data_IF_344345676889
#
_entry.id   IF_344345676889
#
_cell.length_a   1.000
_cell.length_b   1.000
_cell.length_c   1.000
_cell.angle_alpha   90.00
_cell.angle_beta   90.00
_cell.angle_gamma   90.00
#
_symmetry.space_group_name_H-M   'P 1'
#
loop_
_entity.id
_entity.type
_entity.pdbx_description
1 polymer ?
#
# COMPACT_ATOMS: atom_id res chain seq x y z
N UNK A 1 -17.91 20.35 5.24
CA UNK A 1 -18.25 19.24 6.26
C UNK A 1 -19.88 18.30 6.09
N UNK A 2 -19.92 17.62 5.71
CA UNK A 2 -21.04 16.79 5.44
C UNK A 2 -22.28 17.00 7.24
N UNK A 3 -23.57 17.38 6.73
CA UNK A 3 -24.04 18.15 7.66
C UNK A 3 -24.77 16.97 8.78
N UNK A 4 -23.70 16.15 9.92
CA UNK A 4 -23.73 15.71 11.20
C UNK A 4 -25.12 14.35 10.96
N UNK A 5 -25.60 14.33 9.89
CA UNK A 5 -27.05 13.44 9.61
C UNK A 5 -27.08 12.44 9.34
N UNK A 6 -25.70 11.92 9.31
CA UNK A 6 -25.55 10.15 9.64
C UNK A 6 -24.42 9.26 10.27
N UNK A 7 -24.59 9.02 11.64
CA UNK A 7 -23.48 8.22 12.81
C UNK A 7 -23.54 6.62 12.32
N UNK A 8 -21.97 6.37 12.24
CA UNK A 8 -22.18 4.46 12.26
C UNK A 8 -21.57 4.31 13.41
N UNK A 9 -22.17 3.09 14.30
CA UNK A 9 -21.52 2.34 14.98
C UNK A 9 -20.60 1.30 14.64
N UNK A 10 -19.55 1.34 15.22
CA UNK A 10 -18.73 0.23 14.45
C UNK A 10 -18.63 -0.57 15.99
N UNK A 11 -19.09 -2.50 15.30
CA UNK A 11 -19.11 -3.46 15.94
C UNK A 11 -17.51 -4.34 15.84
N UNK A 12 -17.18 -5.11 16.94
CA UNK A 12 -15.39 -5.64 16.44
C UNK A 12 -15.77 -6.09 15.37
N UNK A 13 -14.75 -6.12 14.80
CA UNK A 13 -13.81 -6.71 13.44
C UNK A 13 -14.94 -5.66 12.04
N UNK A 14 -15.10 -4.73 12.69
CA UNK A 14 -15.25 -4.23 11.68
C UNK A 14 -14.96 -2.64 11.28
N UNK A 15 -14.59 -2.26 9.58
CA UNK A 15 -13.63 -1.42 9.41
C UNK A 15 -14.59 0.02 8.92
N UNK A 16 -14.22 1.10 9.16
CA UNK A 16 -14.78 2.12 8.08
C UNK A 16 -13.65 2.80 7.26
N UNK A 17 -13.95 3.18 5.84
CA UNK A 17 -13.41 4.00 5.39
C UNK A 17 -13.63 5.18 4.55
N UNK A 18 -13.15 6.41 5.12
CA UNK A 18 -13.88 7.37 4.04
C UNK A 18 -12.77 8.06 3.00
N UNK A 19 -13.51 8.05 2.00
CA UNK A 19 -12.95 8.59 1.04
C UNK A 19 -13.24 9.93 0.68
N UNK A 20 -12.14 11.32 0.94
CA UNK A 20 -12.93 12.53 1.33
C UNK A 20 -12.84 13.05 -0.22
N UNK A 21 -12.65 12.62 -1.40
CA UNK A 21 -12.45 13.13 -2.58
C UNK A 21 -13.85 12.87 -3.40
N UNK A 22 -14.61 11.96 -2.89
CA UNK A 22 -15.80 12.02 -3.21
C UNK A 22 -17.11 11.49 -2.62
N UNK A 23 -16.82 12.28 -0.91
CA UNK A 23 -17.25 12.01 0.07
C UNK A 23 -17.77 10.73 0.87
N UNK A 24 -17.69 9.56 0.29
CA UNK A 24 -18.31 8.31 0.39
C UNK A 24 -17.53 7.73 1.53
N UNK A 25 -18.20 7.12 2.21
CA UNK A 25 -17.58 5.97 3.32
C UNK A 25 -18.36 4.62 2.81
N UNK A 26 -17.34 3.80 2.95
CA UNK A 26 -17.37 2.16 3.44
C UNK A 26 -16.47 1.65 4.44
N UNK A 27 -17.94 0.85 4.68
CA UNK A 27 -18.28 -0.19 6.09
C UNK A 27 -17.78 -2.07 5.24
N UNK A 28 -16.70 -2.09 6.13
CA UNK A 28 -16.23 -3.69 5.64
C UNK A 28 -16.16 -4.27 6.76
N UNK A 29 -15.96 -5.72 6.80
CA UNK A 29 -15.06 -6.39 7.52
C UNK A 29 -13.97 -7.50 7.01
N UNK A 30 -12.84 -6.56 7.48
CA UNK A 30 -11.63 -6.89 6.98
C UNK A 30 -11.53 -8.43 7.91
N UNK A 31 -9.93 -9.03 7.20
CA UNK A 31 -8.80 -9.62 7.78
C UNK A 31 -8.27 -8.87 8.94
N UNK A 32 -8.86 -9.39 10.18
CA UNK A 32 -8.22 -8.63 11.20
C UNK A 32 -6.52 -8.68 11.87
N UNK A 33 -6.55 -9.95 10.96
CA UNK A 33 -4.94 -10.55 11.02
C UNK A 33 -3.99 -9.85 10.46
N UNK A 34 -4.86 -8.98 8.96
CA UNK A 34 -4.10 -8.41 8.16
C UNK A 34 -3.81 -6.71 9.06
N UNK A 35 -4.76 -6.37 9.28
CA UNK A 35 -4.95 -5.17 10.00
C UNK A 35 -4.44 -5.07 11.20
N UNK A 36 -4.44 -5.78 12.02
CA UNK A 36 -3.18 -6.06 12.84
C UNK A 36 -1.93 -6.17 12.92
N UNK A 37 -1.16 -6.22 11.54
CA UNK A 37 -0.10 -6.87 11.46
C UNK A 37 1.02 -6.03 11.84
N UNK A 38 0.61 -5.21 11.47
CA UNK A 38 1.89 -4.12 12.27
C UNK A 38 2.37 -4.02 13.63
N UNK A 39 1.45 -4.80 14.71
CA UNK A 39 1.72 -5.29 16.19
C UNK A 39 2.59 -6.04 15.80
N UNK A 40 2.54 -6.92 15.16
CA UNK A 40 3.33 -8.15 15.43
C UNK A 40 5.06 -7.81 14.12
N UNK A 41 5.04 -6.91 13.86
CA UNK A 41 6.01 -6.57 13.18
C UNK A 41 5.90 -6.91 11.73
N UNK A 42 4.96 -6.72 11.03
CA UNK A 42 4.40 -7.26 9.45
C UNK A 42 3.96 -6.05 9.04
N UNK A 43 4.72 -5.64 7.76
CA UNK A 43 3.72 -5.15 6.60
C UNK A 43 3.03 -5.83 5.60
N UNK A 44 1.87 -5.63 5.98
CA UNK A 44 0.59 -6.09 5.00
C UNK A 44 0.30 -5.18 3.94
N UNK A 45 0.43 -5.23 2.59
CA UNK A 45 0.39 -4.98 1.78
C UNK A 45 -1.10 -5.73 1.06
N UNK A 46 -2.33 -5.64 0.76
CA UNK A 46 -3.04 -6.55 0.55
C UNK A 46 -3.86 -6.03 -0.73
N UNK A 47 -3.95 -6.65 -1.40
CA UNK A 47 -5.04 -6.27 -2.71
C UNK A 47 -4.70 -4.69 -3.27
N UNK A 48 -3.51 -4.25 -3.30
CA UNK A 48 -3.42 -2.83 -3.56
C UNK A 48 -2.71 -3.04 -5.15
N UNK A 49 -3.12 -1.81 -5.72
CA UNK A 49 -2.52 -1.46 -6.98
C UNK A 49 -0.44 -0.96 -6.70
N UNK A 50 -0.04 -1.23 -7.74
CA UNK A 50 1.80 -0.86 -7.41
C UNK A 50 1.66 0.40 -7.02
N UNK A 51 0.72 1.61 -7.82
CA UNK A 51 1.10 2.88 -7.24
C UNK A 51 0.50 2.77 -5.35
N UNK A 52 -0.42 2.44 -5.16
CA UNK A 52 -1.29 2.65 -3.72
C UNK A 52 0.27 1.56 -2.64
N UNK A 53 0.77 0.57 -3.42
CA UNK A 53 2.15 -0.36 -2.76
C UNK A 53 2.94 1.10 -2.68
N UNK A 54 3.84 1.77 -4.26
CA UNK A 54 4.63 3.14 -3.76
C UNK A 54 4.18 3.70 -2.70
N UNK A 55 2.92 4.69 -2.95
CA UNK A 55 3.07 5.66 -1.67
C UNK A 55 2.82 5.21 0.05
N UNK A 56 2.71 3.51 -0.03
CA UNK A 56 2.85 2.78 1.63
C UNK A 56 4.40 3.05 1.46
N UNK A 57 5.38 2.65 0.90
CA UNK A 57 6.68 2.40 0.93
C UNK A 57 7.56 4.15 0.78
N UNK A 58 6.80 4.62 0.17
CA UNK A 58 7.46 5.94 0.60
C UNK A 58 6.95 6.58 1.80
N UNK A 59 5.87 6.57 2.63
CA UNK A 59 5.73 6.84 3.95
C UNK A 59 6.24 5.86 4.99
N UNK A 60 7.44 4.62 4.27
CA UNK A 60 7.94 3.84 5.30
C UNK A 60 9.41 3.68 5.72
N UNK A 61 9.63 4.28 3.92
CA UNK A 61 11.12 4.41 4.08
C UNK A 61 11.58 5.70 3.58
N UNK A 62 12.90 6.18 3.64
CA UNK A 62 13.53 7.66 3.71
C UNK A 62 13.52 7.65 2.30
N UNK A 63 13.01 7.68 1.34
CA UNK A 63 13.15 7.08 -0.15
C UNK A 63 12.17 7.83 -0.94
N UNK A 64 12.61 8.76 -2.15
CA UNK A 64 11.26 8.77 -3.01
C UNK A 64 11.15 8.43 -4.04
N UNK A 65 10.00 8.16 -4.48
CA UNK A 65 9.86 7.24 -5.79
C UNK A 65 9.70 7.24 -7.16
N UNK A 66 10.82 7.50 -8.05
CA UNK A 66 10.69 7.70 -9.25
C UNK A 66 10.19 6.90 -10.55
N UNK A 67 9.01 6.71 -11.30
CA UNK A 67 8.08 6.50 -12.33
C UNK A 67 7.59 6.77 -12.78
N UNK A 68 7.39 6.22 -14.17
CA UNK A 68 6.25 6.70 -14.85
C UNK A 68 4.93 6.21 -14.97
N UNK A 69 3.69 6.75 -14.83
CA UNK A 69 2.43 6.38 -14.18
C UNK A 69 2.27 5.59 -15.36
N UNK A 70 2.45 5.64 -16.65
CA UNK A 70 2.07 4.64 -18.18
C UNK A 70 2.71 3.68 -18.34
N UNK A 71 3.63 3.26 -17.10
CA UNK A 71 4.58 2.34 -16.54
C UNK A 71 3.62 1.10 -15.50
N UNK A 72 2.31 1.69 -15.13
CA UNK A 72 2.19 1.29 -13.70
C UNK A 72 0.66 0.29 -14.37
N UNK A 73 0.85 -0.82 -14.19
CA UNK A 73 -1.15 -1.36 -14.39
C UNK A 73 -2.09 -1.76 -13.45
N UNK A 74 -2.90 -1.82 -13.32
CA UNK A 74 -3.86 -1.76 -12.75
C UNK A 74 -4.30 -3.06 -11.63
N UNK A 75 -3.24 -3.45 -12.11
CA UNK A 75 -3.34 -4.92 -11.80
C UNK A 75 -3.51 -5.25 -10.08
N UNK A 76 -3.96 -5.79 -9.21
CA UNK A 76 -3.69 -5.89 -7.87
C UNK A 76 -2.95 -7.05 -7.32
N UNK A 77 -2.10 -6.36 -5.84
CA UNK A 77 -0.95 -7.29 -5.68
C UNK A 77 -1.17 -7.90 -3.69
N UNK A 78 -0.23 -8.06 -3.43
CA UNK A 78 -0.57 -9.07 -1.97
C UNK A 78 0.52 -9.40 -2.12
N UNK A 79 1.33 -8.43 -0.54
CA UNK A 79 2.36 -8.85 -0.19
C UNK A 79 2.46 -9.00 1.25
N UNK A 80 3.70 -9.47 2.09
CA UNK A 80 3.86 -9.67 3.75
C UNK A 80 5.00 -9.89 3.72
N UNK A 81 5.55 -8.37 4.44
CA UNK A 81 6.92 -8.43 4.74
C UNK A 81 7.13 -8.14 5.95
N UNK A 82 8.46 -8.54 6.62
CA UNK A 82 8.73 -8.43 8.03
C UNK A 82 8.87 -6.53 8.37
N UNK A 83 8.40 -5.89 9.11
CA UNK A 83 8.08 -4.61 9.21
C UNK A 83 9.65 -4.13 8.86
N UNK A 84 10.61 -4.39 9.68
CA UNK A 84 11.68 -4.08 9.36
C UNK A 84 12.96 -4.67 8.23
N UNK A 85 12.28 -5.00 6.93
CA UNK A 85 13.03 -5.56 6.01
C UNK A 85 13.49 -4.12 5.06
N UNK A 86 14.49 -4.37 4.83
CA UNK A 86 15.48 -3.32 4.12
C UNK A 86 14.31 -3.00 2.90
N UNK A 87 14.53 -1.56 2.52
CA UNK A 87 13.67 -1.70 0.72
C UNK A 87 13.79 -2.20 -0.19
N UNK A 88 15.57 -2.44 -0.51
CA UNK A 88 16.09 -3.68 -1.24
C UNK A 88 15.39 -4.98 -1.41
N UNK A 89 15.34 -5.60 0.01
CA UNK A 89 14.43 -7.04 -0.50
C UNK A 89 13.17 -6.93 -1.13
N UNK A 90 12.40 -5.58 -0.24
CA UNK A 90 10.79 -5.90 -0.63
C UNK A 90 11.33 -5.28 -1.78
N UNK A 91 11.73 -4.53 -2.46
CA UNK A 91 11.44 -4.32 -4.10
C UNK A 91 11.97 -5.57 -4.73
N UNK A 92 13.27 -6.38 -4.46
CA UNK A 92 13.55 -7.32 -4.82
C UNK A 92 12.27 -8.21 -5.24
N UNK A 93 11.55 -8.51 -3.91
CA UNK A 93 9.99 -9.26 -4.30
C UNK A 93 9.24 -8.62 -4.90
N UNK A 94 8.99 -7.40 -5.04
CA UNK A 94 8.21 -7.04 -6.16
C UNK A 94 8.55 -6.72 -7.15
N UNK A 95 9.43 -6.61 -7.54
CA UNK A 95 9.83 -6.33 -9.39
C UNK A 95 9.93 -7.95 -9.87
N UNK A 96 9.79 -9.25 -9.05
CA UNK A 96 9.94 -10.30 -9.01
C UNK A 96 8.50 -10.91 -9.61
N UNK A 97 7.74 -10.55 -8.48
CA UNK A 97 5.96 -10.86 -8.65
C UNK A 97 5.23 -10.11 -9.91
N UNK A 98 5.67 -8.25 -9.56
CA UNK A 98 5.09 -7.81 -10.77
C UNK A 98 5.49 -8.00 -12.56
N UNK A 99 6.53 -8.55 -12.11
CA UNK A 99 7.33 -8.61 -14.18
C UNK A 99 7.65 -7.42 -14.65
N UNK A 100 7.90 -7.57 -15.56
CA UNK A 100 8.22 -6.92 -16.91
C UNK A 100 8.91 -4.96 -16.09
N UNK A 101 9.84 -5.54 -15.22
CA UNK A 101 9.89 -4.13 -14.18
C UNK A 101 11.46 -4.09 -13.51
N UNK A 102 12.23 -3.43 -13.48
CA UNK A 102 13.53 -3.46 -12.97
C UNK A 102 13.18 -1.88 -11.82
N UNK A 103 14.08 -2.30 -10.61
CA UNK A 103 14.45 -0.93 -9.97
C UNK A 103 15.80 -0.68 -9.80
N UNK A 104 16.16 0.48 -9.95
CA UNK A 104 17.80 0.90 -8.74
C UNK A 104 17.09 2.21 -7.96
N UNK A 105 18.16 1.84 -6.98
CA UNK A 105 18.20 2.80 -5.61
C UNK A 105 19.70 3.58 -5.88
N UNK A 106 19.30 5.27 -5.86
CA UNK A 106 20.56 5.79 -5.79
C UNK A 106 20.35 6.99 -5.02
N UNK A 107 21.13 7.05 -4.30
CA UNK A 107 20.81 7.78 -3.05
C UNK A 107 19.92 7.78 -2.00
N UNK A 108 18.97 8.44 -2.22
CA UNK A 108 17.62 8.82 -1.24
C UNK A 108 16.28 8.46 -2.67
N UNK A 109 16.70 7.87 -3.70
CA UNK A 109 15.63 7.33 -4.81
C UNK A 109 15.41 6.52 -5.23
N UNK A 110 14.19 5.56 -5.33
CA UNK A 110 13.92 4.47 -6.41
C UNK A 110 13.33 4.63 -7.35
N UNK A 111 14.12 4.53 -8.19
CA UNK A 111 13.93 4.22 -10.15
C UNK A 111 12.77 3.06 -9.93
N UNK A 112 12.24 3.03 -10.61
CA UNK A 112 11.18 2.09 -11.20
C UNK A 112 11.24 2.00 -12.93
N UNK A 113 11.31 1.33 -13.39
CA UNK A 113 11.61 1.29 -14.87
C UNK A 113 11.10 -0.19 -15.87
N UNK A 114 10.76 0.16 -16.50
CA UNK A 114 9.78 -0.98 -17.40
C UNK A 114 10.70 -1.64 -18.67
N UNK A 115 11.05 -3.41 -18.39
CA UNK A 115 12.02 -3.85 -19.17
C UNK A 115 11.25 -4.48 -20.09
#
# INVERSE_FOLDING_TARGET
>A
YNNLTTSVILHPNEQFAYNRNNKKYDLSNPDMDDVTAWQRGELVLQKMTLTDIINVLERKYPYAFVYSIKNLKNDRFSFRFKDNAPLEEVMEIIVNVVGQMDYRIVEDKCYLTRI
#
